data_IF_022347334673
#
_entry.id   IF_022347334673
#
_cell.length_a   1.000
_cell.length_b   1.000
_cell.length_c   1.000
_cell.angle_alpha   90.00
_cell.angle_beta   90.00
_cell.angle_gamma   90.00
#
_symmetry.space_group_name_H-M   'P 1'
#
loop_
_entity.id
_entity.type
_entity.pdbx_description
1 polymer ?
#
# COMPACT_ATOMS: atom_id res chain seq x y z
N UNK A 1 -12.55 -2.54 31.58
CA UNK A 1 -11.59 -2.99 30.74
C UNK A 1 -9.92 -1.97 30.34
N UNK A 2 -8.83 -2.49 31.31
CA UNK A 2 -7.82 -1.65 31.49
C UNK A 2 -7.56 -1.59 29.79
N UNK A 3 -7.39 -0.21 29.49
CA UNK A 3 -6.45 -0.15 28.35
C UNK A 3 -5.29 -0.16 28.60
N UNK A 4 -4.16 -1.23 27.89
CA UNK A 4 -2.75 -1.07 28.80
C UNK A 4 -1.93 0.26 27.77
N UNK A 5 -1.46 0.98 28.99
CA UNK A 5 -0.69 2.54 28.62
C UNK A 5 0.43 2.14 27.95
N UNK A 6 0.66 1.48 26.93
CA UNK A 6 1.62 1.13 26.23
C UNK A 6 2.25 2.60 25.95
N UNK A 7 3.26 3.05 27.33
CA UNK A 7 4.25 3.66 27.23
C UNK A 7 5.34 3.43 26.55
N UNK A 8 5.31 2.86 25.27
CA UNK A 8 6.75 3.20 24.57
C UNK A 8 7.19 3.88 24.44
N UNK A 9 8.30 4.20 25.20
CA UNK A 9 8.94 5.79 25.00
C UNK A 9 9.57 5.67 23.59
N UNK A 10 9.72 4.73 23.03
CA UNK A 10 10.49 5.11 21.71
C UNK A 10 10.38 5.80 20.72
N UNK A 11 10.81 6.82 20.76
CA UNK A 11 10.76 8.05 19.46
C UNK A 11 10.59 7.37 18.27
N UNK A 12 9.68 7.53 17.42
CA UNK A 12 9.90 7.55 16.01
C UNK A 12 11.01 7.88 15.29
N UNK A 13 11.68 7.00 15.14
CA UNK A 13 12.78 7.47 14.01
C UNK A 13 12.30 8.45 13.28
N UNK A 14 12.96 9.67 12.84
CA UNK A 14 13.10 10.87 12.69
C UNK A 14 12.76 10.62 11.22
N UNK A 15 12.18 11.97 11.41
CA UNK A 15 11.19 11.49 9.88
C UNK A 15 12.20 11.64 8.73
N UNK A 16 13.21 12.60 9.10
CA UNK A 16 14.70 12.63 8.11
C UNK A 16 15.01 12.06 7.69
N UNK A 17 15.57 10.47 8.19
CA UNK A 17 15.83 9.23 8.15
C UNK A 17 15.14 8.54 7.11
N UNK A 18 13.81 8.64 7.50
CA UNK A 18 13.27 8.08 6.52
C UNK A 18 12.91 8.49 5.16
N UNK A 19 12.85 10.33 5.41
CA UNK A 19 12.74 10.56 3.88
C UNK A 19 14.10 10.58 3.00
N UNK A 20 15.24 10.85 3.83
CA UNK A 20 16.42 10.15 2.75
C UNK A 20 16.37 8.81 2.64
N UNK A 21 16.41 7.67 3.23
CA UNK A 21 15.96 6.59 3.13
C UNK A 21 14.72 6.23 1.75
N UNK A 22 14.37 6.59 1.36
CA UNK A 22 13.31 6.48 0.54
C UNK A 22 13.88 7.78 -0.94
N UNK A 23 14.73 8.76 -0.66
CA UNK A 23 14.71 9.52 -1.87
C UNK A 23 15.92 8.84 -2.28
N UNK A 24 17.22 7.78 -1.45
CA UNK A 24 17.79 6.64 -1.89
C UNK A 24 17.19 5.87 -2.54
N UNK A 25 16.52 5.42 -1.97
CA UNK A 25 15.97 3.75 -3.16
C UNK A 25 15.20 4.51 -4.46
N UNK A 26 14.62 5.69 -3.95
CA UNK A 26 14.21 5.85 -5.25
C UNK A 26 14.96 6.86 -6.21
N UNK A 27 15.74 7.42 -6.44
CA UNK A 27 17.17 7.51 -7.09
C UNK A 27 17.76 6.20 -7.93
N UNK A 28 17.90 5.03 -7.05
CA UNK A 28 18.19 4.28 -7.42
C UNK A 28 17.49 3.45 -8.23
N UNK A 29 16.15 3.38 -8.52
CA UNK A 29 15.00 3.25 -9.34
C UNK A 29 14.90 3.58 -10.15
N UNK A 30 14.86 5.40 -9.90
CA UNK A 30 15.11 5.86 -11.15
C UNK A 30 15.82 6.40 -12.13
N UNK A 31 17.11 6.03 -11.38
CA UNK A 31 18.58 5.93 -12.56
C UNK A 31 19.20 4.83 -13.18
N UNK A 32 18.48 3.44 -12.54
CA UNK A 32 18.84 1.95 -13.04
C UNK A 32 18.00 1.50 -14.10
N UNK A 33 16.50 2.06 -13.47
CA UNK A 33 15.61 1.39 -14.66
C UNK A 33 14.51 2.55 -15.24
N UNK A 34 14.92 3.76 -14.82
CA UNK A 34 14.62 4.78 -15.54
C UNK A 34 14.65 4.85 -17.01
N UNK A 35 13.34 4.77 -17.56
CA UNK A 35 13.63 6.28 -19.11
C UNK A 35 14.59 6.60 -19.50
N UNK A 36 15.12 6.71 -20.31
CA UNK A 36 15.89 7.86 -20.69
C UNK A 36 15.27 9.06 -21.37
N UNK A 37 15.77 10.07 -20.35
CA UNK A 37 15.09 11.58 -20.40
C UNK A 37 14.76 12.31 -21.79
N UNK A 38 15.68 12.17 -23.12
CA UNK A 38 16.04 12.56 -23.93
C UNK A 38 14.65 11.39 -25.19
N UNK A 39 14.07 10.11 -24.16
CA UNK A 39 13.14 9.75 -24.81
C UNK A 39 11.63 9.87 -24.11
N UNK A 40 11.30 10.65 -23.17
CA UNK A 40 10.54 10.79 -22.88
C UNK A 40 9.78 11.94 -23.46
N UNK A 41 10.53 12.87 -23.55
CA UNK A 41 9.78 13.87 -24.71
C UNK A 41 9.52 13.51 -26.22
N UNK A 42 9.38 12.57 -26.63
CA UNK A 42 9.72 12.19 -27.62
C UNK A 42 8.57 11.00 -27.98
N UNK A 43 8.18 10.27 -27.09
CA UNK A 43 7.32 8.73 -26.90
C UNK A 43 6.19 9.49 -26.52
N UNK A 44 5.48 8.77 -27.63
CA UNK A 44 4.23 8.67 -27.37
C UNK A 44 3.87 7.27 -26.39
N UNK A 45 3.39 7.79 -24.66
CA UNK A 45 3.25 6.27 -23.77
C UNK A 45 2.33 5.81 -24.13
N UNK A 46 3.12 4.34 -24.28
CA UNK A 46 2.33 3.18 -25.14
C UNK A 46 1.24 2.69 -23.76
N UNK A 47 0.15 2.40 -24.28
CA UNK A 47 -0.79 1.78 -23.12
C UNK A 47 0.15 0.40 -22.79
N UNK A 48 0.60 -0.30 -23.43
CA UNK A 48 0.97 -1.93 -23.67
C UNK A 48 2.46 -1.47 -21.91
N UNK A 49 2.87 -0.97 -21.80
CA UNK A 49 3.63 -0.29 -20.62
C UNK A 49 2.88 -0.51 -18.98
N UNK A 50 1.51 0.10 -19.53
CA UNK A 50 0.34 0.21 -17.86
C UNK A 50 -0.27 -1.26 -17.68
N UNK A 51 -0.30 -1.94 -18.64
CA UNK A 51 -1.25 -3.03 -19.15
C UNK A 51 -0.64 -3.80 -17.60
N UNK A 52 0.66 -3.97 -17.57
CA UNK A 52 1.09 -5.36 -16.61
C UNK A 52 0.39 -5.04 -15.14
N UNK A 53 0.95 -3.72 -15.04
CA UNK A 53 0.46 -2.90 -13.76
C UNK A 53 -1.25 -2.74 -13.44
N UNK A 54 -2.17 -2.42 -14.61
CA UNK A 54 -3.39 -2.46 -14.30
C UNK A 54 -3.85 -3.87 -14.15
N UNK A 55 -2.91 -4.90 -14.60
CA UNK A 55 -3.57 -6.23 -14.49
C UNK A 55 -3.36 -6.40 -12.92
N UNK A 56 -2.03 -6.25 -12.57
CA UNK A 56 -1.64 -6.36 -10.81
C UNK A 56 -3.21 -5.46 -10.06
N UNK A 57 -2.95 -4.29 -9.87
CA UNK A 57 -4.29 -3.42 -9.87
C UNK A 57 -5.70 -4.69 -9.63
N UNK A 58 -6.12 -4.37 -10.74
CA UNK A 58 -6.93 -5.00 -11.20
C UNK A 58 -7.29 -6.89 -9.97
N UNK A 59 -6.31 -7.78 -10.11
CA UNK A 59 -6.42 -8.51 -9.59
C UNK A 59 -6.02 -8.48 -8.10
N UNK A 60 -5.37 -7.10 -7.52
CA UNK A 60 -5.59 -7.26 -5.75
C UNK A 60 -7.02 -6.63 -5.85
N UNK A 61 -7.86 -5.76 -6.50
CA UNK A 61 -8.81 -5.11 -5.95
C UNK A 61 -10.22 -6.23 -6.08
N UNK A 62 -10.15 -7.22 -7.06
CA UNK A 62 -10.83 -8.55 -6.74
C UNK A 62 -10.93 -9.10 -5.74
N UNK A 63 -9.29 -9.82 -5.42
CA UNK A 63 -9.01 -10.11 -4.25
C UNK A 63 -9.34 -9.24 -2.56
N UNK A 64 -9.76 -8.26 -3.10
CA UNK A 64 -9.67 -7.38 -2.46
C UNK A 64 -11.46 -7.64 -1.78
N UNK A 65 -12.21 -7.53 -3.10
CA UNK A 65 -13.68 -7.81 -3.01
C UNK A 65 -14.03 -8.83 -2.92
N UNK A 66 -13.27 -10.02 -2.89
CA UNK A 66 -13.83 -11.60 -2.80
C UNK A 66 -13.29 -12.04 -1.03
N UNK A 67 -12.16 -11.19 -0.60
CA UNK A 67 -11.66 -11.85 0.42
C UNK A 67 -11.79 -11.17 1.63
N UNK A 68 -11.92 -9.80 1.63
CA UNK A 68 -11.71 -9.24 2.59
C UNK A 68 -13.05 -8.58 3.29
N UNK A 69 -13.84 -8.09 2.21
CA UNK A 69 -15.58 -7.77 2.02
C UNK A 69 -16.28 -9.13 2.55
N UNK A 70 -16.08 -10.28 2.33
CA UNK A 70 -16.67 -11.48 2.78
C UNK A 70 -16.22 -11.57 4.12
N UNK A 71 -15.04 -11.59 4.30
CA UNK A 71 -14.57 -11.47 5.85
C UNK A 71 -15.37 -10.90 7.03
N UNK A 72 -15.50 -9.50 6.65
CA UNK A 72 -16.39 -9.22 7.47
C UNK A 72 -17.29 -9.54 7.42
N UNK A 73 -18.21 -10.22 6.52
CA UNK A 73 -19.70 -10.34 6.28
C UNK A 73 -19.65 -11.84 6.69
N UNK A 74 -18.71 -12.35 7.33
CA UNK A 74 -18.14 -14.09 8.02
C UNK A 74 -18.21 -13.39 9.19
N UNK A 75 -17.72 -12.60 9.95
CA UNK A 75 -17.01 -12.41 11.13
C UNK A 75 -18.70 -11.92 11.93
N UNK A 76 -19.28 -11.14 10.91
CA UNK A 76 -20.78 -10.54 11.30
C UNK A 76 -22.19 -11.75 11.62
N UNK A 77 -21.91 -12.30 10.82
CA UNK A 77 -22.57 -13.74 10.41
C UNK A 77 -22.73 -14.71 11.84
N UNK A 78 -21.06 -14.55 12.02
CA UNK A 78 -20.50 -15.71 13.18
C UNK A 78 -21.45 -15.30 14.96
N UNK A 79 -21.54 -14.02 14.86
CA UNK A 79 -22.14 -13.60 15.78
C UNK A 79 -23.90 -13.41 15.55
N UNK A 80 -24.35 -14.06 14.63
CA UNK A 80 -26.19 -13.69 14.31
C UNK A 80 -26.12 -12.96 13.86
N UNK A 81 -25.65 -11.93 13.33
CA UNK A 81 -25.99 -10.95 12.46
C UNK A 81 -25.63 -11.07 10.87
N UNK A 82 -27.08 -10.80 10.27
CA UNK A 82 -26.93 -10.96 8.33
C UNK A 82 -25.72 -10.32 8.27
N UNK A 83 -25.44 -10.08 6.89
CA UNK A 83 -24.05 -9.24 6.18
C UNK A 83 -25.44 -7.68 6.05
N UNK A 84 -26.79 -7.75 6.11
CA UNK A 84 -27.43 -6.05 6.25
C UNK A 84 -28.39 -6.18 7.22
N UNK A 85 -27.68 -6.75 8.73
CA UNK A 85 -28.02 -6.15 9.67
C UNK A 85 -27.83 -4.74 10.05
N UNK A 86 -29.02 -3.79 9.84
CA UNK A 86 -28.51 -1.96 10.58
C UNK A 86 -28.33 -2.19 12.22
N UNK A 87 -27.81 -3.46 13.01
CA UNK A 87 -27.85 -3.40 14.19
C UNK A 87 -26.34 -3.71 14.78
N UNK A 88 -25.61 -4.00 13.30
CA UNK A 88 -24.28 -3.81 13.20
C UNK A 88 -23.34 -2.27 12.65
N UNK A 89 -24.31 -1.30 13.20
CA UNK A 89 -23.25 -0.17 13.03
C UNK A 89 -21.94 -0.63 13.65
N UNK A 90 -20.77 -0.04 12.48
CA UNK A 90 -19.24 0.26 12.88
C UNK A 90 -19.13 0.86 13.87
N UNK A 91 -20.05 1.90 13.93
CA UNK A 91 -19.84 3.13 14.93
C UNK A 91 -20.19 2.05 16.56
N UNK A 92 -21.11 1.39 16.79
CA UNK A 92 -21.60 0.35 17.69
C UNK A 92 -20.31 0.61 18.92
N UNK A 93 -20.64 1.12 20.01
CA UNK A 93 -19.77 0.66 21.16
C UNK A 93 -19.69 -0.67 21.07
N UNK A 94 -18.56 -0.93 21.60
CA UNK A 94 -17.59 -2.32 21.39
C UNK A 94 -18.36 -3.59 20.54
N UNK A 95 -18.16 -3.48 19.27
CA UNK A 95 -18.09 -4.85 18.51
C UNK A 95 -17.09 -6.13 19.22
N UNK A 96 -18.03 -7.15 18.95
CA UNK A 96 -16.82 -8.16 19.39
C UNK A 96 -15.76 -8.13 18.43
N UNK A 97 -14.68 -8.78 19.05
CA UNK A 97 -13.27 -8.18 18.50
C UNK A 97 -12.21 -9.12 17.37
N UNK A 98 -13.38 -10.10 16.61
CA UNK A 98 -12.91 -10.68 15.36
C UNK A 98 -13.64 -9.61 14.32
N UNK A 99 -14.93 -9.24 14.80
CA UNK A 99 -15.33 -7.92 14.00
C UNK A 99 -14.87 -7.02 13.89
N UNK A 100 -14.27 -6.51 15.15
CA UNK A 100 -13.59 -5.50 15.03
C UNK A 100 -12.22 -5.26 13.89
N UNK A 101 -11.02 -6.54 14.50
CA UNK A 101 -10.12 -6.88 13.62
C UNK A 101 -10.48 -6.96 11.96
N UNK A 102 -11.46 -7.56 11.70
CA UNK A 102 -12.06 -7.72 10.19
C UNK A 102 -12.27 -6.39 9.60
N UNK A 103 -13.25 -5.11 9.77
CA UNK A 103 -13.13 -3.78 9.51
C UNK A 103 -12.35 -3.30 9.88
N UNK A 104 -11.16 -3.26 10.79
CA UNK A 104 -9.62 -2.67 10.66
C UNK A 104 -8.97 -3.31 9.53
N UNK A 105 -8.96 -4.41 9.19
CA UNK A 105 -8.27 -4.53 8.11
C UNK A 105 -8.69 -4.01 7.14
N UNK A 106 -9.91 -3.82 6.73
CA UNK A 106 -10.89 -3.24 5.34
C UNK A 106 -10.53 -2.18 5.18
N UNK A 107 -10.83 -1.59 6.25
CA UNK A 107 -10.39 0.14 6.09
C UNK A 107 -9.20 0.36 6.25
N UNK A 108 -8.01 -0.33 6.50
CA UNK A 108 -6.45 -0.41 6.25
C UNK A 108 -6.20 0.14 5.24
N UNK A 109 -6.79 -0.79 4.33
CA UNK A 109 -7.00 -1.28 2.80
C UNK A 109 -6.95 -0.24 1.78
N UNK A 110 -8.33 -0.33 2.18
CA UNK A 110 -8.81 1.28 1.90
C UNK A 110 -8.40 2.73 1.86
N UNK A 111 -7.57 2.63 2.82
CA UNK A 111 -7.18 4.10 3.33
C UNK A 111 -5.53 4.47 2.45
N UNK A 112 -4.86 3.01 2.05
CA UNK A 112 -3.53 2.77 1.49
C UNK A 112 -3.79 2.77 -0.31
N UNK A 113 -5.21 2.40 -0.60
CA UNK A 113 -5.29 2.03 -1.98
C UNK A 113 -5.03 3.15 -2.90
N UNK A 114 -5.75 4.67 -2.52
CA UNK A 114 -5.34 5.86 -3.38
C UNK A 114 -3.82 6.26 -3.69
N UNK A 115 -2.90 5.97 -2.07
CA UNK A 115 -1.54 6.14 -2.32
C UNK A 115 -1.18 4.73 -2.87
N UNK A 116 -1.20 4.11 -2.99
CA UNK A 116 -0.60 2.67 -3.86
C UNK A 116 -1.08 3.08 -5.52
N UNK A 117 -2.23 3.76 -5.95
CA UNK A 117 -2.58 3.61 -7.33
C UNK A 117 -1.94 4.84 -7.61
N UNK A 118 -1.91 5.64 -6.91
CA UNK A 118 -0.74 7.03 -7.34
C UNK A 118 0.55 6.37 -7.54
N UNK A 119 1.08 5.48 -6.99
CA UNK A 119 2.39 5.16 -6.77
C UNK A 119 2.78 4.39 -8.27
N UNK A 120 1.95 3.19 -8.10
CA UNK A 120 2.02 2.06 -9.22
C UNK A 120 1.85 2.47 -10.76
N UNK A 121 0.98 3.75 -10.54
CA UNK A 121 0.42 4.13 -11.91
C UNK A 121 1.48 5.17 -12.62
N UNK A 122 1.65 5.89 -11.70
CA UNK A 122 2.91 7.00 -11.94
C UNK A 122 3.61 6.50 -11.72
N UNK A 123 4.71 5.38 -11.18
CA UNK A 123 5.94 5.10 -11.59
C UNK A 123 5.64 4.08 -12.87
N UNK A 124 5.02 3.43 -12.94
CA UNK A 124 5.27 2.64 -14.30
C UNK A 124 4.72 3.48 -15.76
N UNK A 125 3.92 4.54 -15.58
CA UNK A 125 4.30 5.49 -16.81
C UNK A 125 5.44 6.36 -16.81
N UNK A 126 5.92 6.62 -15.92
CA UNK A 126 7.36 7.81 -16.06
C UNK A 126 8.45 7.02 -15.95
N UNK A 127 9.07 5.77 -15.15
CA UNK A 127 10.01 5.52 -14.97
C UNK A 127 10.15 4.32 -15.70
N UNK A 128 9.33 3.47 -15.36
CA UNK A 128 9.44 1.48 -15.87
C UNK A 128 8.09 0.80 -15.82
N UNK A 129 7.46 0.88 -16.88
CA UNK A 129 6.15 -0.41 -16.53
C UNK A 129 6.23 -1.84 -15.84
N UNK A 130 7.50 -2.48 -16.76
CA UNK A 130 7.77 -3.94 -16.00
C UNK A 130 7.97 -3.75 -14.62
N UNK A 131 9.22 -2.83 -14.04
CA UNK A 131 9.36 -2.56 -12.76
C UNK A 131 8.09 -2.16 -11.39
N UNK A 132 7.24 -1.23 -12.03
CA UNK A 132 6.66 -0.98 -11.64
C UNK A 132 5.39 -1.58 -11.62
N UNK A 133 5.18 -2.83 -12.33
CA UNK A 133 4.16 -3.95 -12.13
C UNK A 133 4.65 -5.15 -10.85
N UNK A 134 5.98 -5.23 -11.11
CA UNK A 134 6.55 -6.10 -10.23
C UNK A 134 6.44 -5.65 -8.90
N UNK A 135 6.98 -4.28 -8.42
CA UNK A 135 6.94 -3.60 -7.69
C UNK A 135 5.08 -3.63 -6.94
N UNK A 136 4.36 -3.39 -8.02
CA UNK A 136 3.08 -3.26 -7.25
C UNK A 136 2.45 -4.67 -7.16
N UNK A 137 2.84 -5.74 -7.52
CA UNK A 137 2.46 -7.07 -7.11
C UNK A 137 3.68 -7.47 -6.10
N UNK A 138 4.79 -7.13 -5.76
CA UNK A 138 4.76 -7.34 -4.27
C UNK A 138 4.25 -6.86 -3.15
N UNK A 139 3.93 -5.57 -3.56
CA UNK A 139 2.94 -4.99 -2.32
C UNK A 139 1.86 -5.34 -2.45
N UNK A 140 0.97 -5.75 -3.35
CA UNK A 140 -0.41 -6.54 -3.15
C UNK A 140 -0.17 -7.69 -2.75
N UNK A 141 0.59 -8.78 -2.66
CA UNK A 141 1.00 -10.12 -2.00
C UNK A 141 1.19 -9.48 -0.48
N UNK A 142 2.03 -8.37 0.17
CA UNK A 142 2.01 -8.06 1.15
C UNK A 142 1.20 -7.68 2.15
N UNK A 143 -0.21 -7.14 1.27
CA UNK A 143 -1.12 -6.25 1.56
C UNK A 143 -1.97 -7.40 1.99
N UNK A 144 -1.70 -8.84 1.42
CA UNK A 144 -2.79 -10.27 1.51
C UNK A 144 -2.03 -10.31 2.82
N UNK A 145 -0.64 -10.48 3.11
CA UNK A 145 -0.30 -11.43 4.29
C UNK A 145 -0.86 -10.28 5.33
N UNK A 146 -0.77 -8.77 5.20
CA UNK A 146 -0.95 -7.85 6.61
C UNK A 146 -2.88 -8.29 6.98
N UNK A 147 -3.86 -8.39 5.89
CA UNK A 147 -5.01 -8.26 6.08
C UNK A 147 -5.00 -9.72 6.63
N UNK A 148 -4.73 -10.66 6.49
CA UNK A 148 -4.76 -12.23 7.16
C UNK A 148 -4.06 -12.27 8.26
N UNK A 149 -3.01 -11.63 8.81
CA UNK A 149 -2.13 -11.75 9.91
C UNK A 149 -3.28 -10.91 10.78
N UNK A 150 -3.76 -9.50 10.08
CA UNK A 150 -4.55 -8.58 10.96
C UNK A 150 -5.91 -9.23 11.67
N UNK A 151 -6.47 -10.36 10.87
CA UNK A 151 -7.37 -10.69 11.25
C UNK A 151 -7.80 -12.16 12.71
N UNK A 152 -6.21 -12.61 11.78
CA UNK A 152 -5.99 -13.69 12.98
C UNK A 152 -5.34 -13.37 14.48
N UNK A 153 -4.90 -11.51 14.69
CA UNK A 153 -4.48 -10.88 15.80
C UNK A 153 -5.86 -11.38 17.23
N UNK A 154 -6.44 -11.86 17.15
CA UNK A 154 -7.61 -12.31 18.35
C UNK A 154 -6.82 -12.89 19.12
N UNK A 155 -7.21 -11.81 20.47
CA UNK A 155 -6.35 -12.13 21.63
C UNK A 155 -5.03 -11.85 21.80
N UNK A 156 -4.14 -11.23 20.63
CA UNK A 156 -2.82 -11.22 20.54
C UNK A 156 -2.20 -9.42 21.00
N UNK A 157 -1.34 -9.73 21.01
CA UNK A 157 -0.48 -8.64 21.66
C UNK A 157 -0.16 -7.90 19.91
N UNK A 158 0.47 -6.22 19.34
CA UNK A 158 1.03 -6.12 18.16
C UNK A 158 2.00 -6.92 17.72
N UNK A 159 3.39 -6.82 18.76
CA UNK A 159 4.42 -8.07 18.28
C UNK A 159 3.91 -9.76 17.99
N UNK A 160 2.85 -10.30 18.96
CA UNK A 160 2.47 -11.03 18.41
C UNK A 160 2.12 -11.76 17.35
N UNK A 161 1.52 -10.37 16.96
CA UNK A 161 0.76 -10.52 15.62
C UNK A 161 1.13 -10.77 14.11
N UNK A 162 2.29 -10.14 14.27
CA UNK A 162 3.44 -10.35 13.19
C UNK A 162 3.20 -9.43 12.28
N UNK A 163 1.91 -8.21 12.41
CA UNK A 163 1.49 -7.70 11.31
C UNK A 163 2.49 -6.33 10.66
N UNK A 164 3.49 -6.16 11.56
CA UNK A 164 4.78 -5.40 11.40
C UNK A 164 5.97 -5.83 10.35
N UNK A 165 5.54 -7.22 10.34
CA UNK A 165 6.31 -7.72 9.38
C UNK A 165 5.84 -7.22 7.27
N UNK A 166 4.13 -7.30 7.50
CA UNK A 166 3.87 -7.23 6.16
C UNK A 166 3.77 -5.24 6.40
N UNK A 167 3.71 -4.96 7.54
CA UNK A 167 3.16 -3.19 6.75
C UNK A 167 4.26 -2.65 6.65
N UNK A 168 5.62 -2.61 7.25
CA UNK A 168 7.02 -1.60 6.92
C UNK A 168 7.29 -2.30 5.37
N UNK A 169 7.13 -3.54 4.70
CA UNK A 169 8.09 -4.21 3.84
C UNK A 169 6.90 -3.38 2.54
N UNK A 170 5.69 -2.88 2.86
CA UNK A 170 4.54 -2.36 1.79
C UNK A 170 4.53 -1.17 2.03
N UNK A 171 4.91 -0.70 3.20
CA UNK A 171 5.61 0.94 2.51
C UNK A 171 6.64 1.20 2.36
N UNK A 172 7.47 0.39 2.27
CA UNK A 172 8.76 1.13 1.72
C UNK A 172 8.80 0.60 0.46
N UNK A 173 7.79 -0.10 -0.43
CA UNK A 173 7.54 -0.38 -1.49
C UNK A 173 6.88 0.76 -2.37
N UNK A 174 6.08 1.30 -1.72
CA UNK A 174 5.11 2.07 -1.99
C UNK A 174 6.09 3.76 -2.10
N UNK A 175 6.35 3.60 -1.16
CA UNK A 175 7.17 5.24 -1.16
C UNK A 175 8.22 5.02 -1.87
N UNK A 176 8.82 4.11 -2.00
CA UNK A 176 10.15 3.90 -3.07
C UNK A 176 9.72 4.33 -4.64
N UNK A 177 8.56 3.89 -4.62
CA UNK A 177 7.93 4.07 -6.01
C UNK A 177 7.61 5.31 -6.35
N UNK A 178 6.89 6.30 -5.15
CA UNK A 178 6.14 7.77 -5.04
C UNK A 178 7.55 8.81 -5.15
N UNK A 179 8.45 8.40 -4.64
CA UNK A 179 9.78 8.68 -4.37
C UNK A 179 10.78 8.69 -6.01
N UNK A 180 10.71 7.66 -6.13
CA UNK A 180 11.31 7.23 -7.77
C UNK A 180 10.80 8.40 -8.46
N UNK A 181 9.31 8.01 -8.85
CA UNK A 181 8.63 9.15 -9.81
C UNK A 181 8.56 10.71 -9.56
N UNK A 182 9.59 10.95 -8.46
CA UNK A 182 9.75 12.32 -8.00
C UNK A 182 11.08 12.86 -8.64
N UNK A 183 11.91 11.84 -8.10
CA UNK A 183 13.06 11.89 -8.95
C UNK A 183 13.42 12.24 -9.94
N UNK A 184 12.64 11.17 -11.08
CA UNK A 184 12.58 11.14 -12.19
C UNK A 184 11.89 12.44 -13.19
N UNK A 185 11.27 12.45 -12.42
CA UNK A 185 10.04 14.14 -12.77
C UNK A 185 11.33 15.14 -12.64
N UNK A 186 12.19 15.37 -11.30
CA UNK A 186 12.86 16.24 -10.78
C UNK A 186 14.21 16.50 -12.33
N UNK A 187 14.39 14.94 -12.65
CA UNK A 187 15.47 14.51 -13.75
C UNK A 187 15.09 15.40 -14.74
N UNK A 188 14.20 15.47 -15.19
CA UNK A 188 13.24 15.80 -16.80
C UNK A 188 13.11 17.39 -16.51
N UNK A 189 12.92 17.99 -15.50
CA UNK A 189 13.04 19.19 -15.31
C UNK A 189 14.42 19.92 -15.38
N UNK A 190 14.99 19.08 -14.82
CA UNK A 190 16.27 20.27 -14.45
C UNK A 190 17.26 19.65 -16.02
N UNK A 191 17.14 18.83 -16.70
CA UNK A 191 17.39 18.49 -18.13
C UNK A 191 17.03 19.34 -19.19
N UNK A 192 15.74 19.65 -18.88
CA UNK A 192 15.07 20.72 -20.19
C UNK A 192 15.74 22.30 -19.45
N UNK A 193 15.98 23.11 -18.24
CA UNK A 193 16.53 23.87 -17.77
C UNK A 193 18.08 24.23 -18.45
N UNK A 194 18.58 22.86 -18.64
CA UNK A 194 19.97 22.81 -18.87
C UNK A 194 20.05 22.98 -20.50
N UNK A 195 19.09 22.87 -21.58
CA UNK A 195 19.23 22.86 -22.65
C UNK A 195 18.91 24.67 -22.82
N UNK A 196 18.32 25.06 -22.75
CA UNK A 196 17.79 27.00 -22.59
C UNK A 196 19.24 27.60 -21.81
#
# INVERSE_FOLDING_TARGET
MVVPNTNTNESPPPAINLLVFYTVIGALLSFGFGKEIRTLAATTITLEEIIPTILVISLFLMSYSMLDVIAVANARANHGHGSQSKTFDPMVKNPPEDVHLALRAQANQVEQLPIYLVAALSFSLLVNGTVGAILSAIWAILRRFYAKAYRSSVGKTWEESGVSNYTVPAYIVVNSMLMGTVVHCVRFFSWEWLLW
#
